data_IF_980856750039
#
_entry.id   IF_980856750039
#
_cell.length_a   1.000
_cell.length_b   1.000
_cell.length_c   1.000
_cell.angle_alpha   90.00
_cell.angle_beta   90.00
_cell.angle_gamma   90.00
#
_symmetry.space_group_name_H-M   'P 1'
#
loop_
_entity.id
_entity.type
_entity.pdbx_description
1 polymer ?
#
# COMPACT_ATOMS: atom_id res chain seq x y z
N UNK A 1 -0.27 -23.93 32.91
CA UNK A 1 0.67 -24.31 32.36
C UNK A 1 1.04 -23.61 31.11
N UNK A 2 1.24 -22.40 30.88
CA UNK A 2 1.36 -21.66 29.72
C UNK A 2 1.98 -22.43 28.67
N UNK A 3 1.76 -22.75 26.88
CA UNK A 3 2.22 -23.26 25.92
C UNK A 3 2.59 -21.66 25.17
N UNK A 4 3.62 -20.93 25.01
CA UNK A 4 3.98 -20.35 24.22
C UNK A 4 4.88 -21.07 23.13
N UNK A 5 4.29 -20.59 21.63
CA UNK A 5 4.92 -21.30 20.41
C UNK A 5 6.56 -20.11 20.01
N UNK A 6 7.12 -20.85 20.17
CA UNK A 6 8.30 -20.09 19.56
C UNK A 6 8.52 -19.64 17.88
N UNK A 7 9.29 -17.79 18.18
CA UNK A 7 9.18 -17.56 16.97
C UNK A 7 10.36 -18.24 16.02
N UNK A 8 10.11 -18.91 14.82
CA UNK A 8 11.28 -19.04 14.03
C UNK A 8 12.08 -17.72 14.23
N UNK A 9 13.72 -17.45 14.15
CA UNK A 9 14.14 -16.65 13.66
C UNK A 9 14.32 -16.92 12.37
N UNK A 10 14.28 -15.98 11.10
CA UNK A 10 14.22 -15.93 9.48
C UNK A 10 16.18 -15.42 9.45
N UNK A 11 16.90 -16.33 9.69
CA UNK A 11 18.37 -16.00 8.86
C UNK A 11 18.60 -16.56 7.62
N UNK A 12 17.92 -15.97 6.77
CA UNK A 12 18.47 -16.14 5.09
C UNK A 12 18.84 -15.32 4.52
N UNK A 13 20.39 -15.64 3.97
CA UNK A 13 20.81 -14.52 2.85
C UNK A 13 20.43 -14.40 2.00
N UNK A 14 20.21 -13.27 1.76
CA UNK A 14 20.12 -12.74 0.36
C UNK A 14 20.99 -12.39 -0.89
N UNK A 15 21.32 -13.30 -1.82
CA UNK A 15 22.84 -13.22 -2.56
C UNK A 15 21.87 -12.03 -3.83
N UNK A 16 22.39 -11.47 -4.21
CA UNK A 16 22.15 -9.50 -4.56
C UNK A 16 21.87 -10.04 -6.38
N UNK A 17 21.28 -9.29 -6.95
CA UNK A 17 21.11 -9.05 -8.31
C UNK A 17 20.83 -7.64 -8.15
N UNK A 18 21.52 -6.56 -8.97
CA UNK A 18 20.77 -5.14 -9.08
C UNK A 18 20.89 -4.25 -8.11
N UNK A 19 22.16 -3.15 -8.64
CA UNK A 19 22.38 -2.45 -7.68
C UNK A 19 21.84 -1.30 -8.07
N UNK A 20 21.08 -0.34 -6.81
CA UNK A 20 20.78 0.73 -6.89
C UNK A 20 18.92 1.15 -6.56
N UNK A 21 19.15 1.38 -5.20
CA UNK A 21 17.27 1.87 -4.30
C UNK A 21 17.52 2.92 -5.49
N UNK A 22 16.65 2.69 -6.02
CA UNK A 22 15.91 4.22 -7.11
C UNK A 22 14.51 4.73 -6.62
N UNK A 23 14.29 4.29 -5.37
CA UNK A 23 13.31 4.71 -4.15
C UNK A 23 13.81 5.55 -3.32
N UNK A 24 13.65 6.41 -2.51
CA UNK A 24 14.15 6.96 -1.21
C UNK A 24 12.96 8.20 -0.57
N UNK A 25 13.14 7.70 0.65
CA UNK A 25 12.00 7.55 1.63
C UNK A 25 12.88 8.47 2.69
N UNK A 26 13.49 9.09 3.18
CA UNK A 26 14.40 9.89 4.03
C UNK A 26 13.58 10.33 5.19
N UNK A 27 12.68 10.75 5.45
CA UNK A 27 11.76 10.74 6.38
C UNK A 27 10.36 10.26 6.40
N UNK A 28 9.87 9.12 7.03
CA UNK A 28 8.35 8.49 6.37
C UNK A 28 7.51 9.35 7.43
N UNK A 29 8.31 9.81 8.40
CA UNK A 29 7.22 10.35 9.47
C UNK A 29 6.62 12.03 8.40
N UNK A 30 7.84 12.76 8.41
CA UNK A 30 7.52 13.91 7.82
C UNK A 30 6.68 14.06 6.05
N UNK A 31 6.66 12.92 5.43
CA UNK A 31 6.28 12.81 4.37
C UNK A 31 4.99 12.19 4.55
N UNK A 32 4.25 11.37 5.62
CA UNK A 32 2.24 11.19 5.93
C UNK A 32 2.57 12.64 6.39
N UNK A 33 3.10 13.24 7.62
CA UNK A 33 2.58 14.97 8.31
C UNK A 33 2.29 15.63 6.92
N UNK A 34 3.28 15.69 5.78
CA UNK A 34 3.11 16.36 4.59
C UNK A 34 1.66 15.92 3.29
N UNK A 35 1.45 14.86 3.35
CA UNK A 35 0.00 14.05 2.59
C UNK A 35 -1.28 14.54 3.91
N UNK A 36 -1.11 14.26 4.77
CA UNK A 36 -2.31 14.62 5.60
C UNK A 36 -2.64 15.66 5.98
N UNK A 37 -1.80 16.76 5.60
CA UNK A 37 -1.85 18.43 5.67
C UNK A 37 -2.59 18.79 4.20
N UNK A 38 -2.12 18.23 3.16
CA UNK A 38 -2.74 18.17 2.02
C UNK A 38 -3.61 17.96 1.50
N UNK A 39 -4.10 16.45 2.22
CA UNK A 39 -5.18 15.60 1.51
C UNK A 39 -6.41 16.17 1.97
N UNK A 40 -7.48 15.45 1.03
CA UNK A 40 -8.98 15.43 1.16
C UNK A 40 -9.14 14.41 1.93
N UNK A 41 -10.59 14.51 2.51
CA UNK A 41 -11.24 13.16 3.11
C UNK A 41 -10.70 12.44 3.96
N UNK A 42 -9.56 12.72 4.69
CA UNK A 42 -8.73 11.70 5.83
C UNK A 42 -9.50 11.63 7.00
N UNK A 43 -10.21 12.46 7.39
CA UNK A 43 -11.43 11.63 8.28
C UNK A 43 -12.32 10.99 8.21
N UNK A 44 -12.31 10.76 6.49
CA UNK A 44 -13.37 9.60 6.35
C UNK A 44 -13.31 8.15 6.87
N UNK A 45 -14.34 7.64 7.41
CA UNK A 45 -14.52 6.21 7.85
C UNK A 45 -14.14 5.27 6.95
N UNK A 46 -14.60 5.61 5.56
CA UNK A 46 -14.49 4.38 4.63
C UNK A 46 -13.59 4.14 3.79
N UNK A 47 -13.09 5.88 3.26
CA UNK A 47 -11.86 6.17 2.53
C UNK A 47 -10.26 6.58 3.40
N UNK A 48 -10.49 7.50 4.10
CA UNK A 48 -9.65 8.10 5.46
C UNK A 48 -8.50 7.36 5.57
N UNK A 49 -7.72 8.03 6.15
CA UNK A 49 -6.28 8.24 6.93
C UNK A 49 -6.44 6.27 6.96
N UNK A 50 -7.18 6.01 7.84
CA UNK A 50 -7.47 4.78 8.77
C UNK A 50 -7.82 3.62 7.51
N UNK A 51 -7.88 3.91 6.41
CA UNK A 51 -8.17 2.79 4.87
C UNK A 51 -6.75 2.86 4.17
N UNK A 52 -6.20 3.81 4.22
CA UNK A 52 -4.92 4.36 3.65
C UNK A 52 -3.90 3.47 4.83
N UNK A 53 -3.95 3.32 6.30
CA UNK A 53 -3.19 2.42 6.65
C UNK A 53 -2.87 1.00 6.90
N UNK A 54 -4.59 0.81 6.90
CA UNK A 54 -4.77 -0.71 6.20
C UNK A 54 -4.28 -1.50 4.98
N UNK A 55 -4.58 -0.42 3.94
CA UNK A 55 -3.76 -0.41 2.79
C UNK A 55 -2.31 -0.77 2.50
N UNK A 56 -1.60 -0.06 3.24
CA UNK A 56 0.06 -0.57 3.77
C UNK A 56 0.14 -1.90 4.96
N UNK A 57 -0.72 -2.06 5.42
CA UNK A 57 -0.40 -2.92 6.40
C UNK A 57 -1.02 -4.55 5.75
N UNK A 58 -1.66 -4.32 4.66
CA UNK A 58 -2.39 -5.09 4.03
C UNK A 58 -1.00 -5.63 2.88
N UNK A 59 -0.51 -4.43 2.35
CA UNK A 59 0.79 -4.64 1.40
C UNK A 59 1.90 -4.91 1.89
N UNK A 60 2.45 -4.41 3.03
CA UNK A 60 3.33 -5.44 4.34
C UNK A 60 3.53 -6.57 4.45
N UNK A 61 1.99 -7.22 4.61
CA UNK A 61 2.08 -8.32 4.80
C UNK A 61 2.33 -9.44 3.67
N UNK A 62 1.59 -8.44 2.52
CA UNK A 62 2.14 -9.42 1.28
C UNK A 62 3.77 -9.49 0.32
N UNK A 63 3.83 -8.35 1.05
CA UNK A 63 5.61 -8.38 0.45
C UNK A 63 6.15 -9.67 0.91
N UNK A 64 6.58 -10.33 1.76
CA UNK A 64 7.66 -11.73 1.82
C UNK A 64 7.07 -12.89 1.15
N UNK A 65 5.56 -12.94 0.31
CA UNK A 65 5.45 -13.64 -0.86
C UNK A 65 5.44 -13.34 -2.25
N UNK A 66 5.70 -11.76 -2.64
CA UNK A 66 5.83 -11.02 -3.80
C UNK A 66 7.08 -10.59 -3.19
N UNK A 67 8.64 -11.00 -3.44
CA UNK A 67 9.99 -10.37 -2.97
C UNK A 67 10.57 -9.89 -4.58
N UNK A 68 9.79 -9.53 -5.64
CA UNK A 68 10.40 -8.95 -6.55
C UNK A 68 9.38 -7.10 -6.33
N UNK A 69 8.32 -7.20 -5.88
CA UNK A 69 7.56 -5.68 -5.47
C UNK A 69 8.70 -5.14 -4.54
N UNK A 70 8.14 -3.88 -4.99
CA UNK A 70 9.46 -2.88 -4.44
C UNK A 70 8.34 -2.02 -2.78
N UNK A 71 8.72 -2.23 -2.00
CA UNK A 71 7.92 -1.85 -0.71
C UNK A 71 8.04 -0.76 -0.62
N UNK A 72 8.65 0.20 -0.60
CA UNK A 72 8.54 1.63 -0.98
C UNK A 72 7.69 2.32 -1.89
N UNK A 73 7.70 1.72 -3.38
CA UNK A 73 6.36 1.83 -4.20
C UNK A 73 4.84 1.80 -3.54
N UNK A 74 5.06 0.52 -2.67
CA UNK A 74 3.61 0.01 -1.79
C UNK A 74 3.03 0.93 -0.77
N UNK A 75 4.20 0.94 -0.28
CA UNK A 75 4.52 2.27 0.87
C UNK A 75 3.50 3.70 -0.10
N UNK A 76 3.99 4.00 -0.83
CA UNK A 76 3.71 5.44 -1.64
C UNK A 76 2.17 5.65 -1.80
N UNK A 77 2.01 4.08 -2.79
CA UNK A 77 0.53 3.66 -3.62
C UNK A 77 -0.38 4.06 -2.64
N UNK A 78 0.02 3.04 -1.00
CA UNK A 78 -1.30 3.14 0.31
C UNK A 78 -1.71 4.72 0.73
N UNK A 79 -0.31 5.23 0.86
CA UNK A 79 -0.51 6.40 1.18
C UNK A 79 -1.50 7.46 -0.03
N UNK A 80 -0.83 7.33 -0.95
CA UNK A 80 -1.60 8.46 -2.25
C UNK A 80 -2.44 8.25 -2.61
N UNK A 81 -3.16 6.55 -2.78
CA UNK A 81 -4.32 6.67 -4.11
C UNK A 81 -5.51 6.86 -3.56
N UNK A 82 -5.96 7.08 -2.56
CA UNK A 82 -6.76 7.75 -2.04
C UNK A 82 -7.10 9.08 -0.71
N UNK A 83 -5.82 9.62 -1.01
CA UNK A 83 -5.37 10.79 -0.37
C UNK A 83 -5.97 11.99 -0.99
N UNK A 84 -6.91 12.03 -2.14
CA UNK A 84 -7.20 13.18 -2.72
C UNK A 84 -8.95 13.16 -2.92
N UNK A 85 -9.46 12.13 -2.19
CA UNK A 85 -10.86 11.48 -2.51
C UNK A 85 -11.90 13.27 -1.93
N UNK A 86 -12.71 13.62 -2.58
CA UNK A 86 -13.45 14.86 -2.15
C UNK A 86 -14.70 14.12 -1.25
N UNK A 87 -14.97 13.02 -1.56
CA UNK A 87 -16.15 12.20 -1.10
C UNK A 87 -16.25 10.94 -1.56
N UNK A 88 -17.30 9.86 -0.42
CA UNK A 88 -17.42 8.63 -0.39
C UNK A 88 -17.83 8.22 -1.13
N UNK A 89 -18.31 9.16 -2.47
CA UNK A 89 -19.80 8.29 -3.09
C UNK A 89 -18.52 8.32 -4.83
N UNK A 90 -19.08 8.71 -5.95
CA UNK A 90 -18.81 8.37 -7.03
C UNK A 90 -17.71 9.35 -7.48
N UNK A 91 -16.10 9.88 -7.59
CA UNK A 91 -15.24 10.23 -7.23
C UNK A 91 -14.11 9.95 -8.59
N UNK A 92 -14.13 9.37 -9.08
CA UNK A 92 -13.19 8.91 -10.75
C UNK A 92 -12.30 9.58 -10.74
N UNK A 93 -12.07 10.82 -10.46
CA UNK A 93 -11.20 11.66 -10.26
C UNK A 93 -9.71 11.78 -9.04
N UNK A 94 -10.17 10.86 -7.73
CA UNK A 94 -9.35 10.53 -6.49
C UNK A 94 -7.92 10.29 -6.99
N UNK A 95 -8.21 8.68 -7.40
CA UNK A 95 -6.97 8.33 -8.16
C UNK A 95 -5.93 8.89 -8.89
N UNK A 96 -6.25 9.93 -10.21
CA UNK A 96 -5.54 11.00 -10.87
C UNK A 96 -5.06 11.77 -10.12
N UNK A 97 -5.89 12.54 -9.18
CA UNK A 97 -5.46 13.74 -8.30
C UNK A 97 -4.41 12.95 -6.65
N UNK A 98 -4.16 12.08 -6.53
CA UNK A 98 -3.33 11.38 -5.81
C UNK A 98 -2.14 11.13 -6.30
N UNK A 99 -2.08 10.91 -7.39
CA UNK A 99 -0.59 11.11 -8.29
C UNK A 99 -0.51 12.02 -8.59
N UNK A 100 -0.86 13.27 -9.07
CA UNK A 100 -0.79 14.39 -8.98
C UNK A 100 -0.07 15.07 -7.71
N UNK A 101 -0.56 14.60 -6.60
CA UNK A 101 0.14 15.05 -5.20
C UNK A 101 1.09 14.12 -5.16
N UNK A 102 1.43 13.13 -5.68
CA UNK A 102 2.51 12.26 -5.39
C UNK A 102 3.89 13.07 -5.82
N UNK A 103 3.53 13.41 -7.44
CA UNK A 103 4.51 14.01 -8.36
C UNK A 103 4.70 15.47 -7.99
N UNK A 104 4.06 15.96 -7.37
CA UNK A 104 4.70 17.55 -6.69
C UNK A 104 5.20 17.24 -5.65
N UNK A 105 5.12 15.98 -5.12
CA UNK A 105 5.83 15.82 -3.78
C UNK A 105 7.51 15.21 -3.79
N UNK A 106 7.27 14.88 -5.21
CA UNK A 106 8.88 14.00 -5.19
C UNK A 106 9.83 15.37 -5.73
N UNK A 107 11.17 14.52 -4.89
CA UNK A 107 12.24 15.58 -5.02
C UNK A 107 12.19 16.34 -3.96
N UNK A 108 11.20 16.33 -2.88
CA UNK A 108 11.15 17.51 -1.68
C UNK A 108 10.96 16.38 -0.57
N UNK A 109 9.71 15.65 -0.78
CA UNK A 109 9.77 14.24 0.67
C UNK A 109 10.30 13.33 0.45
N UNK A 110 10.10 12.83 -0.60
CA UNK A 110 10.76 11.08 -1.25
C UNK A 110 11.02 11.40 -2.98
N UNK A 111 12.33 10.51 -3.12
CA UNK A 111 12.79 10.39 -4.66
C UNK A 111 12.28 9.24 -5.34
N UNK A 112 11.98 9.10 -6.38
CA UNK A 112 11.99 7.77 -7.46
C UNK A 112 13.24 8.42 -8.83
N UNK A 113 13.06 7.18 -9.32
CA UNK A 113 13.13 7.13 -10.97
C UNK A 113 11.74 7.69 -11.54
N UNK A 114 12.36 8.07 -13.06
CA UNK A 114 10.91 8.29 -13.77
C UNK A 114 10.04 7.15 -14.04
N UNK A 115 10.58 6.13 -14.32
CA UNK A 115 9.56 5.25 -14.63
C UNK A 115 9.23 4.42 -13.45
N UNK A 116 9.97 4.46 -11.81
CA UNK A 116 9.09 4.24 -10.36
C UNK A 116 8.08 5.26 -10.38
N UNK A 117 8.01 6.58 -10.61
CA UNK A 117 7.42 7.26 -10.52
C UNK A 117 6.05 7.30 -11.25
N UNK A 118 6.09 6.87 -12.48
CA UNK A 118 5.35 6.30 -13.53
C UNK A 118 4.58 5.07 -13.17
N UNK A 119 5.59 4.37 -12.70
CA UNK A 119 4.42 2.98 -12.07
C UNK A 119 3.43 3.60 -10.62
N UNK A 120 4.17 4.62 -9.93
CA UNK A 120 3.14 4.83 -8.95
C UNK A 120 2.29 5.60 -8.94
N UNK A 121 2.53 6.45 -10.40
CA UNK A 121 1.13 7.48 -10.84
C UNK A 121 0.25 6.70 -11.63
N UNK A 122 0.18 5.54 -12.55
CA UNK A 122 -0.52 4.64 -13.10
C UNK A 122 -1.58 3.51 -12.11
N UNK A 123 -0.14 2.91 -10.48
CA UNK A 123 -0.99 2.88 -9.98
C UNK A 123 -2.48 3.31 -9.18
N UNK A 124 -2.48 4.71 -8.85
CA UNK A 124 -3.35 5.08 -8.23
C UNK A 124 -3.71 5.99 -9.10
N UNK A 125 -4.02 5.83 -10.30
CA UNK A 125 -5.04 6.14 -11.51
C UNK A 125 -6.02 5.37 -11.71
N UNK A 126 -5.26 3.96 -12.10
CA UNK A 126 -5.99 2.70 -12.34
C UNK A 126 -6.39 1.92 -11.43
N UNK A 127 -6.41 2.41 -9.61
CA UNK A 127 -6.19 1.27 -9.04
C UNK A 127 -8.28 0.62 -9.06
N UNK A 128 -8.94 1.72 -9.64
CA UNK A 128 -10.46 1.89 -9.07
C UNK A 128 -11.01 0.58 -10.62
N UNK A 129 -10.26 0.70 -11.39
CA UNK A 129 -10.83 0.10 -12.83
C UNK A 129 -10.76 -1.23 -13.13
N UNK A 130 -10.79 -2.44 -12.25
CA UNK A 130 -10.73 -3.63 -11.94
C UNK A 130 -9.64 -4.89 -12.67
N UNK A 131 -8.40 -4.19 -13.59
CA UNK A 131 -7.81 -4.55 -13.99
C UNK A 131 -6.63 -5.37 -12.99
N UNK A 132 -5.52 -6.52 -13.42
CA UNK A 132 -4.51 -7.12 -12.66
C UNK A 132 -3.42 -6.50 -13.53
N UNK A 133 -2.25 -6.66 -12.50
CA UNK A 133 -0.87 -6.06 -13.09
C UNK A 133 -0.21 -7.51 -13.01
N UNK A 134 0.44 -7.52 -13.71
CA UNK A 134 1.69 -8.36 -14.41
C UNK A 134 3.59 -7.92 -13.82
N UNK A 135 3.33 -6.77 -13.45
CA UNK A 135 4.27 -6.16 -12.71
C UNK A 135 3.82 -6.19 -11.11
N UNK A 136 4.97 -7.01 -10.29
CA UNK A 136 4.88 -7.24 -8.92
C UNK A 136 4.23 -6.27 -8.39
N UNK A 137 5.18 -5.41 -8.40
CA UNK A 137 4.30 -3.72 -7.00
C UNK A 137 3.23 -3.71 -7.65
N UNK A 138 2.87 -3.47 -8.63
CA UNK A 138 1.69 -2.60 -9.43
C UNK A 138 0.47 -3.79 -8.38
N UNK A 139 1.08 -4.85 -9.12
CA UNK A 139 -0.54 -5.82 -8.77
C UNK A 139 -0.30 -6.19 -7.05
N UNK A 140 0.83 -6.00 -6.18
CA UNK A 140 0.52 -6.07 -4.89
C UNK A 140 -0.35 -4.98 -4.68
N UNK A 141 -0.27 -3.57 -5.42
CA UNK A 141 -0.63 -2.19 -4.42
C UNK A 141 -2.08 -2.37 -4.76
N UNK A 142 -2.69 -2.87 -5.86
CA UNK A 142 -3.94 -3.11 -6.04
C UNK A 142 -4.66 -4.09 -5.62
N UNK A 143 -3.80 -5.34 -5.19
CA UNK A 143 -4.37 -6.15 -4.32
C UNK A 143 -4.58 -5.63 -2.97
N UNK A 144 -3.65 -4.86 -2.33
CA UNK A 144 -3.85 -4.36 -0.87
C UNK A 144 -4.91 -3.56 -0.98
N UNK A 145 -5.33 -2.49 -1.69
CA UNK A 145 -6.52 -1.93 -1.31
C UNK A 145 -7.75 -2.70 -1.65
N UNK A 146 -7.85 -4.05 -2.66
CA UNK A 146 -8.43 -4.60 -2.84
C UNK A 146 -9.30 -5.57 -1.85
N UNK A 147 -8.03 -6.12 -1.10
CA UNK A 147 -8.42 -6.80 0.06
C UNK A 147 -8.87 -5.83 1.28
N UNK A 148 -9.34 -4.82 1.37
CA UNK A 148 -9.62 -3.65 2.06
C UNK A 148 -11.62 -3.34 1.65
N UNK A 149 -11.58 -3.95 0.82
CA UNK A 149 -13.07 -3.83 0.18
C UNK A 149 -14.07 -4.36 1.20
N UNK A 150 -13.49 -5.25 1.85
CA UNK A 150 -14.62 -5.42 3.06
C UNK A 150 -15.23 -4.70 4.12
N UNK A 151 -14.41 -3.34 3.66
CA UNK A 151 -14.76 -2.05 4.99
C UNK A 151 -16.01 -1.62 3.66
N UNK A 152 -16.65 -1.69 2.71
CA UNK A 152 -17.73 -1.43 1.98
C UNK A 152 -18.50 -2.08 1.39
N UNK A 153 -18.61 -3.68 2.49
CA UNK A 153 -19.50 -4.98 2.22
C UNK A 153 -19.33 -5.58 1.27
N UNK A 154 -18.00 -5.82 0.33
CA UNK A 154 -17.59 -6.47 -0.64
C UNK A 154 -16.49 -7.41 -0.02
N UNK A 155 -16.94 -8.95 -0.43
CA UNK A 155 -15.74 -9.87 -0.58
C UNK A 155 -15.20 -10.01 -1.40
N UNK A 156 -13.53 -9.60 -1.40
CA UNK A 156 -12.64 -9.48 -2.24
C UNK A 156 -12.61 -10.85 -3.33
N UNK A 157 -12.33 -10.95 -4.97
CA UNK A 157 -12.72 -11.70 -5.73
C UNK A 157 -11.45 -12.44 -6.06
N UNK A 158 -11.22 -13.54 -5.74
CA UNK A 158 -9.65 -13.71 -5.79
C UNK A 158 -9.64 -13.77 -7.56
N UNK A 159 -10.37 -13.74 -8.14
CA UNK A 159 -10.12 -13.04 -10.01
C UNK A 159 -9.65 -11.75 -10.53
N UNK A 160 -9.73 -10.68 -9.41
CA UNK A 160 -9.87 -9.52 -9.33
C UNK A 160 -8.79 -9.23 -8.59
N UNK A 161 -7.65 -10.24 -8.35
CA UNK A 161 -6.66 -9.55 -7.46
C UNK A 161 -4.94 -10.82 -8.64
N UNK A 162 -4.25 -10.16 -7.88
CA UNK A 162 -2.79 -10.24 -9.20
C UNK A 162 -2.26 -11.65 -8.43
N UNK A 163 -1.82 -11.32 -7.16
CA UNK A 163 -0.46 -12.21 -6.65
C UNK A 163 -1.09 -13.42 -6.01
N UNK A 164 -0.33 -14.21 -6.41
CA UNK A 164 -0.46 -15.82 -5.74
C UNK A 164 -0.91 -15.81 -3.94
N UNK A 165 -0.30 -14.60 -3.15
CA UNK A 165 -0.02 -14.58 -1.93
C UNK A 165 -2.10 -14.05 -1.72
N UNK A 166 -2.63 -12.92 -2.45
CA UNK A 166 -3.66 -12.38 -2.44
C UNK A 166 -4.70 -13.03 -2.65
N UNK A 167 -4.54 -13.99 -3.72
CA UNK A 167 -5.84 -14.52 -3.94
C UNK A 167 -5.84 -16.10 -3.13
N UNK A 168 -4.74 -16.28 -2.12
CA UNK A 168 -5.49 -17.25 -0.99
C UNK A 168 -6.34 -16.77 -0.19
N UNK A 169 -7.37 -17.95 -0.12
CA UNK A 169 -9.02 -17.56 0.44
C UNK A 169 -8.79 -16.94 1.89
N UNK A 170 -7.51 -17.83 2.63
CA UNK A 170 -7.25 -17.28 4.10
C UNK A 170 -6.41 -16.03 4.23
N UNK A 171 -5.95 -15.45 3.30
CA UNK A 171 -5.80 -14.24 2.77
C UNK A 171 -7.02 -12.99 3.29
N UNK A 172 -7.26 -13.78 2.36
CA UNK A 172 -8.92 -13.25 1.93
C UNK A 172 -9.75 -12.63 3.45
N UNK A 173 -10.11 -13.38 3.98
CA UNK A 173 -10.32 -14.08 4.97
C UNK A 173 -9.98 -13.34 6.07
N UNK A 174 -8.33 -13.33 6.14
CA UNK A 174 -8.05 -12.40 6.84
C UNK A 174 -7.77 -10.63 7.16
N UNK A 175 -8.11 -10.34 5.24
CA UNK A 175 -8.30 -9.08 5.40
C UNK A 175 -9.82 -8.51 5.71
N UNK A 176 -10.61 -9.35 6.16
CA UNK A 176 -11.78 -8.84 6.89
C UNK A 176 -11.86 -8.52 8.72
N UNK A 177 -10.55 -9.12 8.82
CA UNK A 177 -10.59 -8.96 10.51
C UNK A 177 -9.22 -7.84 10.53
N UNK A 178 -8.58 -7.58 9.68
CA UNK A 178 -7.68 -6.50 9.63
C UNK A 178 -8.82 -5.23 9.40
N UNK A 179 -9.87 -4.80 8.50
CA UNK A 179 -10.52 -3.67 9.07
C UNK A 179 -11.32 -3.67 10.60
N UNK A 180 -10.94 -4.02 11.34
CA UNK A 180 -10.74 -3.91 13.06
C UNK A 180 -9.76 -3.64 13.47
N UNK A 181 -8.59 -3.58 12.88
CA UNK A 181 -7.34 -3.35 13.46
C UNK A 181 -7.11 -1.73 13.34
N UNK A 182 -6.53 -0.98 14.53
CA UNK A 182 -5.63 0.13 14.13
C UNK A 182 -3.92 0.38 14.32
N UNK A 183 -3.67 -0.12 13.30
CA UNK A 183 -2.37 0.17 12.62
C UNK A 183 -1.93 1.48 13.09
N UNK A 184 -0.54 2.19 13.64
CA UNK A 184 0.14 3.63 13.47
C UNK A 184 0.96 3.07 12.35
N UNK A 185 1.02 5.04 12.13
CA UNK A 185 1.98 5.12 11.03
C UNK A 185 3.25 5.31 11.76
N UNK A 186 4.04 4.53 12.65
CA UNK A 186 4.88 4.68 13.61
C UNK A 186 5.37 3.01 13.43
N UNK A 187 3.91 2.03 13.57
CA UNK A 187 4.60 0.55 13.45
C UNK A 187 4.83 0.12 11.85
N UNK A 188 3.76 1.44 10.62
CA UNK A 188 4.07 0.71 9.30
C UNK A 188 5.41 1.06 9.06
N UNK A 189 6.33 2.17 8.95
CA UNK A 189 7.35 2.57 9.07
C UNK A 189 8.90 1.79 9.28
N UNK A 190 8.26 1.26 10.42
CA UNK A 190 9.06 -0.20 11.15
C UNK A 190 9.09 -1.42 9.99
N UNK A 191 8.07 -1.34 9.87
CA UNK A 191 7.52 -2.78 9.06
C UNK A 191 8.28 -2.62 7.47
N UNK A 192 8.16 -1.66 7.09
CA UNK A 192 8.54 -1.45 5.41
C UNK A 192 10.21 -1.11 5.82
N UNK A 193 11.14 -1.17 6.81
CA UNK A 193 12.60 -0.57 7.28
C UNK A 193 12.87 0.77 6.90
N UNK A 194 11.64 1.74 7.03
CA UNK A 194 11.80 3.00 7.15
C UNK A 194 12.48 3.41 8.35
N UNK A 195 13.09 5.02 8.56
CA UNK A 195 13.81 5.73 9.96
C UNK A 195 13.06 6.42 10.34
#
# INVERSE_FOLDING_TARGET
MCFRPSSPALAARVTGVGSGARVSIPDAARLVDTVLARSTGKDSFLHGEGHWRRVAAAGLALLPETPDADPALVFLFALFHDSMRFNDGHDPQHGPRGAALARELRGEAFDLGDAEMDLLGFACEEHTNGGVGRDPTLGLCWDADRLNLWRVGIRPDPRLLSTGAARNGGRIAWARDLQREHVAWEELHRGFGFR
#
